data_IF_955848877811
#
_entry.id   IF_955848877811
#
_cell.length_a   1.000
_cell.length_b   1.000
_cell.length_c   1.000
_cell.angle_alpha   90.00
_cell.angle_beta   90.00
_cell.angle_gamma   90.00
#
_symmetry.space_group_name_H-M   'P 1'
#
loop_
_entity.id
_entity.type
_entity.pdbx_description
1 polymer ?
#
# COMPACT_ATOMS: atom_id res chain seq x y z
N UNK A 1 72.83 15.65 19.24
CA UNK A 1 71.87 15.60 18.13
C UNK A 1 70.76 14.88 18.70
N UNK A 2 69.17 15.56 18.50
CA UNK A 2 68.61 14.83 19.43
C UNK A 2 67.50 14.34 18.26
N UNK A 3 66.93 13.47 17.14
CA UNK A 3 66.32 13.41 16.22
C UNK A 3 64.67 13.11 16.50
N UNK A 4 64.02 13.82 16.70
CA UNK A 4 62.45 14.11 16.81
C UNK A 4 61.87 13.64 15.39
N UNK A 5 60.97 12.54 15.77
CA UNK A 5 60.90 11.83 14.97
C UNK A 5 59.05 11.75 15.13
N UNK A 6 58.45 12.31 14.41
CA UNK A 6 57.14 13.16 13.98
C UNK A 6 56.03 11.68 13.53
N UNK A 7 55.35 11.63 14.74
CA UNK A 7 54.25 10.32 14.23
C UNK A 7 53.02 11.00 13.47
N UNK A 8 53.05 11.02 12.13
CA UNK A 8 52.04 11.50 11.47
C UNK A 8 50.46 10.21 11.87
N UNK A 9 49.65 10.70 12.67
CA UNK A 9 48.63 9.92 13.05
C UNK A 9 47.56 10.55 11.87
N UNK A 10 46.73 9.37 10.71
CA UNK A 10 46.02 9.50 9.88
C UNK A 10 44.92 9.15 10.45
N UNK A 11 44.12 10.06 10.65
CA UNK A 11 42.69 10.06 11.04
C UNK A 11 41.92 9.24 9.88
N UNK A 12 41.56 8.08 9.83
CA UNK A 12 40.68 8.17 8.36
C UNK A 12 38.98 7.72 9.07
N UNK A 13 38.59 9.26 9.01
CA UNK A 13 37.04 9.49 8.69
C UNK A 13 36.10 8.49 8.09
N UNK A 14 35.57 7.52 8.69
CA UNK A 14 34.38 6.58 8.41
C UNK A 14 32.85 7.23 7.79
N UNK A 15 32.76 8.06 6.62
CA UNK A 15 31.60 8.17 6.72
C UNK A 15 30.52 7.71 6.34
N UNK A 16 30.20 6.91 7.40
CA UNK A 16 28.26 6.04 7.11
C UNK A 16 27.41 6.54 6.69
N UNK A 17 27.44 6.30 5.22
CA UNK A 17 26.19 6.60 4.55
C UNK A 17 25.07 6.30 4.85
N UNK A 18 24.16 6.88 5.85
CA UNK A 18 23.04 6.30 6.34
C UNK A 18 22.29 6.51 5.44
N UNK A 19 22.00 5.37 4.10
CA UNK A 19 21.12 5.24 3.24
C UNK A 19 19.11 5.05 3.76
N UNK A 20 18.81 6.77 3.96
CA UNK A 20 17.31 6.78 4.90
C UNK A 20 16.28 5.80 3.99
N UNK A 21 16.01 4.89 4.59
CA UNK A 21 15.21 4.06 4.00
C UNK A 21 13.57 5.09 3.56
N UNK A 22 13.19 6.31 2.93
CA UNK A 22 12.33 6.79 2.73
C UNK A 22 11.24 6.10 2.68
N UNK A 23 10.19 6.11 3.62
CA UNK A 23 8.70 5.83 3.53
C UNK A 23 8.56 6.99 2.47
N UNK A 24 7.58 6.42 1.30
CA UNK A 24 6.88 6.92 0.25
C UNK A 24 5.69 7.76 0.46
N UNK A 25 5.51 9.11 1.35
CA UNK A 25 4.62 9.49 1.43
C UNK A 25 3.39 9.58 0.17
N UNK A 26 3.36 9.32 -1.11
CA UNK A 26 3.09 9.23 -2.08
C UNK A 26 2.37 8.05 -2.27
N UNK A 27 1.99 7.20 -1.87
CA UNK A 27 1.67 5.46 -2.02
C UNK A 27 2.60 4.75 -2.29
N UNK A 28 2.51 3.40 -2.62
CA UNK A 28 2.97 2.33 -2.68
C UNK A 28 3.92 1.97 -4.31
N UNK A 29 4.99 1.53 -4.07
CA UNK A 29 5.64 1.56 -5.22
C UNK A 29 5.35 0.31 -6.05
N UNK A 30 5.21 0.33 -6.91
CA UNK A 30 5.05 -1.07 -8.10
C UNK A 30 5.79 -2.29 -7.53
N UNK A 31 6.56 -2.09 -6.83
CA UNK A 31 7.50 -3.15 -6.68
C UNK A 31 6.73 -4.08 -5.30
N UNK A 32 5.87 -3.12 -4.46
CA UNK A 32 4.60 -3.81 -3.85
C UNK A 32 3.69 -4.31 -4.42
N UNK A 33 3.00 -4.12 -5.69
CA UNK A 33 1.99 -4.86 -6.00
C UNK A 33 2.12 -7.03 -6.55
N UNK A 34 3.36 -7.29 -6.30
CA UNK A 34 3.30 -8.30 -6.44
C UNK A 34 3.25 -9.58 -4.95
N UNK A 35 3.58 -8.81 -4.47
CA UNK A 35 3.61 -9.20 -2.57
C UNK A 35 2.51 -8.82 -1.58
N UNK A 36 2.02 -7.79 -2.25
CA UNK A 36 1.04 -6.41 -0.71
C UNK A 36 1.79 -6.32 0.07
N UNK A 37 3.02 -6.63 -0.02
CA UNK A 37 3.79 -5.96 1.57
C UNK A 37 4.46 -4.57 1.18
N UNK A 38 4.73 -3.70 2.59
CA UNK A 38 5.09 -3.08 2.78
C UNK A 38 6.88 -3.54 2.82
N UNK A 39 7.69 -2.60 2.28
CA UNK A 39 9.25 -3.15 2.38
C UNK A 39 10.04 -2.25 3.34
N UNK A 40 9.24 -1.95 4.71
CA UNK A 40 9.71 -0.81 6.17
C UNK A 40 9.98 -1.83 7.30
N UNK A 41 9.97 -3.08 6.78
CA UNK A 41 10.23 -3.78 8.49
C UNK A 41 9.50 -3.98 9.08
N UNK A 42 7.66 -3.38 8.72
CA UNK A 42 6.72 -3.42 9.77
C UNK A 42 6.49 -5.10 9.96
N UNK A 43 6.05 -5.54 11.35
CA UNK A 43 5.41 -6.09 11.99
C UNK A 43 4.01 -6.25 11.05
N UNK A 44 3.73 -7.71 10.53
CA UNK A 44 2.03 -7.98 9.90
C UNK A 44 1.30 -8.88 10.63
N UNK A 45 0.14 -8.24 10.50
CA UNK A 45 -1.01 -9.20 10.93
C UNK A 45 -1.78 -9.86 9.68
N UNK A 46 -2.48 -10.87 9.71
CA UNK A 46 -3.41 -11.41 8.54
C UNK A 46 -4.82 -11.16 9.28
N UNK A 47 -5.69 -10.49 8.32
CA UNK A 47 -6.89 -10.13 8.37
C UNK A 47 -6.85 -8.74 9.73
N UNK A 48 -7.94 -8.16 9.88
CA UNK A 48 -8.60 -7.77 11.32
C UNK A 48 -9.95 -7.51 11.15
N UNK A 49 -9.85 -7.42 12.53
CA UNK A 49 -11.64 -6.60 12.73
C UNK A 49 -11.36 -5.08 13.08
N UNK A 50 -10.30 -4.77 12.84
CA UNK A 50 -10.11 -2.84 13.01
C UNK A 50 -10.60 -2.19 11.59
N UNK A 51 -10.37 -3.04 10.11
CA UNK A 51 -10.19 -2.57 9.12
C UNK A 51 -11.40 -3.35 8.39
N UNK A 52 -12.12 -2.63 7.97
CA UNK A 52 -13.37 -3.16 6.72
C UNK A 52 -13.07 -2.63 5.56
N UNK A 53 -12.99 -3.60 4.53
CA UNK A 53 -13.06 -3.27 2.52
C UNK A 53 -14.66 -3.53 2.32
N UNK A 54 -15.28 -2.81 2.09
CA UNK A 54 -16.56 -3.24 1.29
C UNK A 54 -16.75 -2.68 -0.01
N UNK A 55 -17.67 -3.22 -1.15
CA UNK A 55 -17.90 -2.94 -2.49
C UNK A 55 -19.51 -2.66 -2.76
N UNK A 56 -19.51 -1.98 -3.57
CA UNK A 56 -21.13 -1.65 -4.02
C UNK A 56 -21.29 -2.65 -4.39
N UNK A 57 -21.07 -3.42 -4.76
CA UNK A 57 -21.58 -4.57 -5.87
C UNK A 57 -20.80 -5.35 -6.42
N UNK A 58 -20.36 -6.89 -6.22
CA UNK A 58 -20.13 -8.33 -6.31
C UNK A 58 -20.28 -8.19 -8.11
N UNK A 59 -20.97 -8.03 -8.93
CA UNK A 59 -20.98 -8.48 -10.03
C UNK A 59 -21.05 -7.12 -10.79
N UNK A 60 -20.45 -7.16 -12.28
CA UNK A 60 -19.86 -6.08 -13.08
C UNK A 60 -20.80 -5.87 -14.18
N UNK A 61 -20.89 -4.77 -14.83
CA UNK A 61 -21.67 -4.97 -16.13
C UNK A 61 -20.80 -3.49 -16.86
N UNK A 62 -20.56 -3.71 -18.50
CA UNK A 62 -20.13 -2.83 -18.87
C UNK A 62 -20.84 -1.35 -18.31
N UNK A 63 -19.35 -0.30 -18.27
CA UNK A 63 -19.51 0.96 -17.75
C UNK A 63 -19.75 1.15 -16.62
N UNK A 64 -20.25 -0.08 -15.82
CA UNK A 64 -20.64 0.21 -14.38
C UNK A 64 -18.99 0.41 -13.73
N UNK A 65 -19.21 1.62 -12.88
CA UNK A 65 -17.92 1.90 -11.73
C UNK A 65 -18.70 0.83 -10.10
N UNK A 66 -17.45 0.68 -10.08
CA UNK A 66 -17.86 -0.57 -8.77
C UNK A 66 -17.09 0.56 -7.54
N UNK A 67 -18.05 1.05 -6.47
CA UNK A 67 -17.27 1.92 -5.12
C UNK A 67 -16.92 1.14 -4.49
N UNK A 68 -15.70 1.11 -3.63
CA UNK A 68 -14.77 0.46 -2.73
C UNK A 68 -14.76 0.86 -1.68
N UNK A 69 -14.91 0.31 -0.46
CA UNK A 69 -14.61 1.58 0.71
C UNK A 69 -13.89 0.85 1.30
N UNK A 70 -12.79 1.53 1.99
CA UNK A 70 -11.91 0.92 2.83
C UNK A 70 -11.84 1.91 3.96
N UNK A 71 -12.54 1.04 5.30
CA UNK A 71 -13.55 1.79 6.19
C UNK A 71 -12.32 1.33 7.81
N UNK A 72 -11.76 1.88 8.71
CA UNK A 72 -11.47 1.81 9.59
C UNK A 72 -12.76 1.84 11.08
N UNK A 73 -12.30 1.10 11.61
CA UNK A 73 -13.73 0.66 13.12
C UNK A 73 -13.11 0.96 14.27
N UNK A 74 -14.17 1.34 14.84
CA UNK A 74 -14.02 2.80 15.94
C UNK A 74 -12.80 3.73 16.34
N UNK A 75 -11.61 3.84 16.83
CA UNK A 75 -11.10 4.77 17.24
C UNK A 75 -9.29 4.52 16.46
N UNK A 76 -9.99 3.24 15.38
CA UNK A 76 -8.61 2.97 14.62
C UNK A 76 -8.14 3.91 12.91
N UNK A 77 -6.67 4.59 12.73
CA UNK A 77 -6.61 5.11 11.87
C UNK A 77 -5.39 3.97 11.00
N UNK A 78 -5.70 4.46 10.19
CA UNK A 78 -4.12 4.30 9.06
C UNK A 78 -3.66 5.29 8.06
N UNK A 79 -2.56 5.15 7.77
CA UNK A 79 -1.91 5.93 7.21
C UNK A 79 -1.68 5.40 5.45
N UNK A 80 -1.68 4.84 5.14
CA UNK A 80 -1.73 3.65 3.85
C UNK A 80 -2.08 2.47 3.40
N UNK A 81 -2.40 2.49 2.37
CA UNK A 81 -3.28 1.19 1.76
C UNK A 81 -2.54 0.74 0.54
N UNK A 82 -2.62 -0.17 0.13
CA UNK A 82 -2.61 -1.03 -1.45
C UNK A 82 -3.97 -1.85 -1.54
N UNK A 83 -4.73 -1.69 -2.73
CA UNK A 83 -5.89 -2.45 -3.01
C UNK A 83 -5.50 -2.82 -4.24
N UNK A 84 -6.01 -4.09 -4.36
CA UNK A 84 -6.00 -4.86 -5.41
C UNK A 84 -7.74 -5.40 -6.04
N UNK A 85 -7.57 -5.77 -7.12
CA UNK A 85 -9.23 -6.23 -7.71
C UNK A 85 -8.91 -7.39 -8.64
N UNK A 86 -9.38 -8.46 -8.28
CA UNK A 86 -9.34 -9.80 -8.81
C UNK A 86 -10.72 -9.84 -9.68
N UNK A 87 -10.45 -10.43 -10.83
CA UNK A 87 -11.41 -11.59 -11.63
C UNK A 87 -10.95 -12.17 -12.25
N UNK A 88 -12.18 -13.50 -12.12
CA UNK A 88 -11.48 -14.88 -12.73
C UNK A 88 -9.75 -15.26 -12.16
N UNK A 89 -9.77 -14.74 -10.74
CA UNK A 89 -8.17 -15.19 -10.33
C UNK A 89 -7.17 -14.07 -10.41
N UNK A 90 -7.41 -13.18 -11.48
CA UNK A 90 -6.38 -12.41 -12.16
C UNK A 90 -6.44 -11.11 -11.62
N UNK A 91 -5.54 -9.86 -11.37
CA UNK A 91 -5.29 -9.04 -11.25
C UNK A 91 -6.18 -7.79 -12.67
N UNK A 92 -6.93 -7.29 -12.27
CA UNK A 92 -7.69 -6.38 -13.48
C UNK A 92 -8.60 -5.31 -13.14
N UNK A 93 -8.81 -4.74 -14.63
CA UNK A 93 -9.41 -3.47 -14.53
C UNK A 93 -8.63 -2.05 -14.08
N UNK A 94 -9.21 -1.04 -13.86
CA UNK A 94 -8.46 0.35 -13.26
C UNK A 94 -9.44 1.09 -12.41
N UNK A 95 -8.21 1.34 -11.56
CA UNK A 95 -8.82 2.48 -10.26
C UNK A 95 -8.54 3.73 -10.91
N UNK A 96 -9.68 4.96 -10.54
CA UNK A 96 -9.80 6.06 -11.05
C UNK A 96 -8.86 6.40 -9.96
N UNK A 97 -8.40 7.51 -10.66
CA UNK A 97 -7.68 9.18 -9.63
C UNK A 97 -9.09 9.82 -9.01
N UNK A 98 -9.13 9.79 -6.83
CA UNK A 98 -9.97 9.86 -6.16
C UNK A 98 -8.91 11.31 -5.56
N UNK A 99 -9.34 11.75 -4.31
CA UNK A 99 -9.40 12.61 -3.52
C UNK A 99 -8.34 11.82 -2.32
N UNK A 100 -8.14 10.38 -1.71
CA UNK A 100 -7.25 9.96 -1.30
C UNK A 100 -6.97 8.56 -1.91
N UNK A 101 -7.12 8.74 -3.10
CA UNK A 101 -6.30 7.44 -3.40
C UNK A 101 -6.06 7.68 -5.12
N UNK A 102 -5.17 6.58 -6.31
CA UNK A 102 -4.63 6.50 -7.10
C UNK A 102 -4.36 5.50 -7.72
N UNK A 103 -4.47 4.93 -8.96
CA UNK A 103 -3.77 4.01 -9.70
C UNK A 103 -2.39 4.08 -9.40
N UNK A 104 -1.74 2.61 -8.80
CA UNK A 104 0.05 2.23 -9.08
C UNK A 104 0.51 2.31 -10.17
N UNK A 105 1.00 3.43 -10.71
CA UNK A 105 1.42 3.14 -11.86
C UNK A 105 2.42 1.86 -12.45
N UNK A 106 1.84 1.60 -13.58
CA UNK A 106 2.46 0.44 -14.27
C UNK A 106 1.81 -1.05 -13.47
N UNK A 107 0.69 -1.17 -12.20
CA UNK A 107 0.19 -2.23 -12.00
C UNK A 107 -1.42 -2.16 -11.99
N UNK A 108 -2.18 -2.95 -13.41
CA UNK A 108 -3.02 -2.79 -13.48
C UNK A 108 -4.23 -3.33 -12.64
N UNK A 109 -5.24 -3.00 -12.53
CA UNK A 109 -6.42 -3.77 -10.65
C UNK A 109 -5.90 -3.00 -9.33
N UNK A 110 -4.66 -2.07 -9.61
CA UNK A 110 -4.02 -1.85 -8.41
C UNK A 110 -4.30 0.08 -7.72
N UNK A 111 -4.70 0.48 -6.45
CA UNK A 111 -4.45 1.54 -6.06
C UNK A 111 -4.15 1.69 -4.70
N UNK A 112 -3.73 2.44 -4.46
CA UNK A 112 -2.75 3.14 -3.18
C UNK A 112 -3.18 4.97 -2.63
N UNK A 113 -2.88 4.92 -2.17
CA UNK A 113 -3.21 6.19 -1.30
C UNK A 113 -2.43 7.29 -1.56
N UNK A 114 -2.26 8.56 -1.85
CA UNK A 114 -1.96 10.19 -2.10
C UNK A 114 -0.81 10.44 -1.52
N UNK A 115 -0.94 10.65 0.07
CA UNK A 115 -0.92 11.34 0.62
C UNK A 115 -0.23 10.42 2.13
N UNK A 116 0.27 10.58 3.43
CA UNK A 116 0.38 10.08 4.24
C UNK A 116 -0.21 10.07 5.29
N UNK A 117 -1.34 11.04 5.42
CA UNK A 117 -2.13 11.48 6.43
C UNK A 117 -2.49 10.61 7.15
N UNK A 118 -3.58 11.08 8.35
CA UNK A 118 -4.18 9.64 9.01
C UNK A 118 -5.42 9.69 8.49
N UNK A 119 -6.39 8.58 7.93
CA UNK A 119 -7.26 8.49 7.81
C UNK A 119 -8.41 7.56 8.50
N UNK A 120 -9.25 7.70 8.68
CA UNK A 120 -10.66 6.20 8.49
C UNK A 120 -11.35 6.14 7.96
N UNK A 121 -11.40 6.48 6.59
CA UNK A 121 -11.73 6.11 5.55
C UNK A 121 -11.20 6.47 4.13
N UNK A 122 -11.53 5.21 3.42
CA UNK A 122 -10.66 6.21 1.70
C UNK A 122 -12.04 5.17 0.82
N UNK A 123 -12.80 6.19 -0.19
CA UNK A 123 -12.81 5.72 -1.03
C UNK A 123 -12.57 5.59 -2.34
N UNK A 124 -12.81 4.18 -2.98
CA UNK A 124 -11.86 4.17 -4.24
C UNK A 124 -12.63 3.80 -5.55
N UNK A 125 -12.87 4.25 -6.45
CA UNK A 125 -13.74 4.03 -8.14
C UNK A 125 -13.24 3.16 -8.29
N UNK A 126 -13.60 1.64 -8.88
CA UNK A 126 -13.21 0.99 -10.21
C UNK A 126 -13.62 0.51 -11.39
N UNK A 127 -13.27 0.77 -12.11
CA UNK A 127 -13.55 0.31 -13.64
C UNK A 127 -13.11 -1.18 -13.99
N UNK A 128 -14.33 -1.75 -14.60
CA UNK A 128 -14.08 -3.37 -14.98
C UNK A 128 -13.66 -3.38 -16.42
N UNK A 129 -12.71 -4.56 -16.56
CA UNK A 129 -11.66 -5.20 -17.61
C UNK A 129 -12.85 -5.01 -19.20
N UNK A 130 -13.46 -5.68 -18.61
CA UNK A 130 -14.47 -6.64 -19.56
C UNK A 130 -16.14 -5.97 -19.26
N UNK A 131 -17.61 -6.18 -20.43
CA UNK A 131 -18.57 -6.24 -20.13
C UNK A 131 -19.47 -6.59 -19.16
N UNK A 132 -19.06 -8.18 -18.58
CA UNK A 132 -19.80 -8.02 -17.30
C UNK A 132 -18.37 -9.41 -16.54
N UNK A 133 -18.78 -9.19 -15.04
CA UNK A 133 -17.89 -10.70 -14.78
C UNK A 133 -18.39 -10.39 -12.87
N UNK A 134 -17.78 -11.27 -12.05
CA UNK A 134 -17.90 -10.62 -11.02
C UNK A 134 -16.31 -10.01 -10.39
N UNK A 135 -16.31 -9.17 -9.21
CA UNK A 135 -15.31 -8.57 -8.60
C UNK A 135 -14.80 -8.96 -7.29
N UNK A 136 -13.83 -9.04 -7.08
CA UNK A 136 -13.22 -9.51 -5.21
C UNK A 136 -12.25 -8.51 -5.07
N UNK A 137 -12.15 -7.71 -3.98
CA UNK A 137 -11.01 -6.52 -3.46
C UNK A 137 -10.59 -6.97 -2.56
N UNK A 138 -9.43 -7.00 -2.23
CA UNK A 138 -7.98 -7.26 -1.64
C UNK A 138 -7.16 -6.03 -1.03
N UNK A 139 -7.50 -5.99 -0.08
CA UNK A 139 -6.47 -5.06 0.94
C UNK A 139 -5.21 -5.49 1.41
N UNK A 140 -3.93 -4.25 1.97
CA UNK A 140 -3.29 -4.37 2.93
C UNK A 140 -2.96 -2.66 3.27
N UNK A 141 -2.92 -2.94 4.64
CA UNK A 141 -3.58 -1.84 4.93
C UNK A 141 -2.37 -1.35 6.27
N UNK A 142 -1.36 -0.13 5.59
CA UNK A 142 -0.45 0.23 6.67
C UNK A 142 -0.78 1.21 8.07
N UNK A 143 -1.40 0.95 8.87
CA UNK A 143 -1.33 1.64 10.18
C UNK A 143 -0.69 2.92 10.58
N UNK A 144 0.86 2.04 10.56
CA UNK A 144 1.71 3.29 10.69
C UNK A 144 3.57 2.38 10.17
N UNK A 145 4.69 2.88 10.93
CA UNK A 145 5.41 2.27 9.93
C UNK A 145 6.13 1.22 10.60
N UNK A 146 5.92 0.85 11.79
CA UNK A 146 5.82 -0.32 12.30
C UNK A 146 4.69 -1.62 12.00
N UNK A 147 3.56 -1.07 11.65
CA UNK A 147 2.28 -2.26 11.72
C UNK A 147 1.27 -2.15 10.14
N UNK A 148 1.27 -2.95 9.71
CA UNK A 148 0.62 -3.51 9.05
C UNK A 148 -0.22 -4.28 8.71
N UNK A 149 -1.86 -4.70 8.45
CA UNK A 149 -2.36 -5.70 8.13
C UNK A 149 -2.67 -5.91 6.85
N UNK A 150 -2.38 -7.45 6.36
CA UNK A 150 -2.85 -7.88 4.88
C UNK A 150 -3.96 -8.91 5.14
N UNK A 151 -4.62 -8.82 3.69
CA UNK A 151 -5.93 -10.14 3.48
C UNK A 151 -6.99 -9.04 3.80
N UNK A 152 -7.22 -7.94 3.45
CA UNK A 152 -8.61 -7.56 4.80
C UNK A 152 -9.49 -7.76 3.26
N UNK A 153 -10.72 -7.78 2.91
CA UNK A 153 -11.62 -8.30 2.43
C UNK A 153 -11.52 -9.74 1.93
N UNK A 154 -10.47 -10.37 1.91
CA UNK A 154 -10.49 -11.56 1.47
C UNK A 154 -11.66 -12.29 1.68
N UNK A 155 -12.87 -13.30 0.46
CA UNK A 155 -13.77 -13.72 1.47
C UNK A 155 -12.89 -14.96 2.65
N UNK A 156 -13.78 -14.96 3.10
CA UNK A 156 -13.87 -16.23 4.48
C UNK A 156 -13.96 -17.80 3.93
N UNK A 157 -12.96 -18.35 3.31
CA UNK A 157 -13.41 -19.98 2.70
C UNK A 157 -13.99 -20.91 3.87
#
# INVERSE_FOLDING_TARGET
>A
MQTFVVLLSASVSVLVVMMGVTARPSGAPRSACGTMVPRHGAEHHSGSNRYRLTQSCLDFKEDSLIEVNLTAMGKATFKGFLVKAIVDGEEAGDFLSGEDSQPVHGCPGFATHVDPDHKTHAALLWNPPTSKGAVTFMATIVKDYTTFYRNIGKPVD
#
